data_IF_291876029865
#
_entry.id   IF_291876029865
#
_cell.length_a   1.000
_cell.length_b   1.000
_cell.length_c   1.000
_cell.angle_alpha   90.00
_cell.angle_beta   90.00
_cell.angle_gamma   90.00
#
_symmetry.space_group_name_H-M   'P 1'
#
loop_
_entity.id
_entity.type
_entity.pdbx_description
1 polymer ?
#
# COMPACT_ATOMS: atom_id res chain seq x y z
N UNK A 1 -30.93 -12.20 -3.89
CA UNK A 1 -30.84 -11.37 -5.35
C UNK A 1 -28.96 -11.86 -5.77
N UNK A 2 -28.48 -12.49 -6.43
CA UNK A 2 -26.98 -12.81 -6.45
C UNK A 2 -26.26 -11.20 -6.59
N UNK A 3 -25.25 -11.41 -5.73
CA UNK A 3 -24.35 -10.22 -5.35
C UNK A 3 -23.84 -9.71 -6.54
N UNK A 4 -23.77 -9.39 -7.15
CA UNK A 4 -23.05 -8.23 -8.83
C UNK A 4 -21.97 -8.19 -8.18
N UNK A 5 -20.65 -8.86 -8.78
CA UNK A 5 -19.24 -8.52 -8.76
C UNK A 5 -19.01 -7.24 -9.06
N UNK A 6 -18.71 -5.64 -8.64
CA UNK A 6 -18.83 -5.00 -9.08
C UNK A 6 -17.48 -3.95 -8.88
N UNK A 7 -17.25 -4.81 -7.57
CA UNK A 7 -16.01 -3.88 -6.71
C UNK A 7 -14.34 -4.02 -7.46
N UNK A 8 -14.81 -5.19 -8.32
CA UNK A 8 -13.09 -5.66 -9.30
C UNK A 8 -13.25 -4.70 -10.83
N UNK A 9 -12.54 -3.73 -10.80
CA UNK A 9 -12.38 -3.38 -12.49
C UNK A 9 -12.39 -1.52 -12.26
N UNK A 10 -12.22 -1.02 -13.15
CA UNK A 10 -11.68 0.69 -13.40
C UNK A 10 -13.58 1.25 -13.00
N UNK A 11 -14.13 1.03 -11.69
CA UNK A 11 -15.06 1.80 -11.71
C UNK A 11 -15.06 3.25 -11.75
N UNK A 12 -16.22 3.82 -11.70
CA UNK A 12 -16.32 5.75 -11.65
C UNK A 12 -16.05 5.94 -10.35
N UNK A 13 -15.62 5.89 -8.88
CA UNK A 13 -15.14 5.98 -8.29
C UNK A 13 -13.26 6.43 -8.20
N UNK A 14 -12.66 4.97 -8.83
CA UNK A 14 -11.56 4.77 -9.10
C UNK A 14 -11.17 5.63 -10.17
N UNK A 15 -12.05 6.11 -11.06
CA UNK A 15 -11.65 7.57 -12.32
C UNK A 15 -11.78 8.60 -11.86
N UNK A 16 -12.60 8.76 -10.80
CA UNK A 16 -12.49 10.15 -10.22
C UNK A 16 -11.31 10.37 -9.42
N UNK A 17 -10.95 9.36 -8.55
CA UNK A 17 -9.84 9.56 -7.86
C UNK A 17 -8.63 9.80 -8.81
N UNK A 18 -8.32 9.29 -10.17
CA UNK A 18 -7.35 9.03 -10.68
C UNK A 18 -7.04 10.55 -11.57
N UNK A 19 -8.63 10.96 -11.90
CA UNK A 19 -8.52 12.26 -12.44
C UNK A 19 -8.23 13.20 -11.33
N UNK A 20 -8.08 13.38 -10.05
CA UNK A 20 -7.99 13.96 -8.94
C UNK A 20 -6.16 13.99 -8.70
N UNK A 21 -5.77 13.07 -8.89
CA UNK A 21 -4.18 12.80 -8.73
C UNK A 21 -3.87 13.28 -10.02
N UNK A 22 -4.34 13.29 -11.03
CA UNK A 22 -3.73 13.70 -12.14
C UNK A 22 -3.60 15.05 -12.12
N UNK A 23 -4.61 15.94 -11.91
CA UNK A 23 -4.76 17.21 -11.63
C UNK A 23 -4.20 17.76 -10.69
N UNK A 24 -3.76 16.88 -9.46
CA UNK A 24 -2.80 17.49 -8.40
C UNK A 24 -1.17 17.43 -8.89
N UNK A 25 -1.09 16.11 -9.68
CA UNK A 25 -0.08 16.01 -10.08
C UNK A 25 0.32 17.69 -11.30
N UNK A 26 -0.34 17.68 -12.05
CA UNK A 26 -0.28 18.82 -12.76
C UNK A 26 -0.24 20.16 -12.50
N UNK A 27 -0.90 20.45 -11.65
CA UNK A 27 -0.72 21.48 -10.63
C UNK A 27 0.53 21.81 -10.06
N UNK A 28 0.69 20.52 -9.28
CA UNK A 28 2.16 20.71 -8.32
C UNK A 28 3.42 20.86 -9.66
N UNK A 29 3.32 20.23 -10.70
CA UNK A 29 4.39 20.69 -11.92
C UNK A 29 4.41 21.93 -12.17
N UNK A 30 3.34 22.27 -12.69
CA UNK A 30 2.77 23.37 -13.33
C UNK A 30 3.46 24.78 -12.09
N UNK A 31 3.45 24.18 -10.62
CA UNK A 31 3.59 25.62 -9.59
C UNK A 31 5.34 25.64 -9.42
N UNK A 32 5.49 24.34 -9.61
CA UNK A 32 6.94 23.94 -9.20
C UNK A 32 7.91 24.79 -10.53
N UNK A 33 7.81 24.18 -11.70
CA UNK A 33 8.38 24.66 -12.74
C UNK A 33 8.31 26.22 -12.77
N UNK A 34 7.02 26.80 -13.15
CA UNK A 34 6.85 28.58 -12.73
C UNK A 34 7.45 29.19 -11.08
N UNK A 35 6.92 28.89 -10.59
CA UNK A 35 8.41 29.25 -9.37
C UNK A 35 9.97 29.11 -9.11
N UNK A 36 9.91 28.12 -10.17
CA UNK A 36 11.52 27.99 -10.24
C UNK A 36 12.15 28.80 -12.00
N UNK A 37 11.39 28.81 -12.36
CA UNK A 37 11.70 30.28 -13.74
C UNK A 37 11.42 31.69 -13.44
N UNK A 38 11.11 31.85 -12.13
CA UNK A 38 10.86 33.08 -11.66
C UNK A 38 12.02 33.42 -10.49
N UNK A 39 12.59 32.02 -9.55
CA UNK A 39 13.36 32.28 -8.70
C UNK A 39 14.98 32.15 -8.79
N UNK A 40 14.59 31.60 -10.17
CA UNK A 40 16.15 30.70 -10.47
C UNK A 40 16.06 30.57 -12.27
N UNK A 41 15.87 32.14 -13.06
CA UNK A 41 16.02 32.47 -13.97
C UNK A 41 17.33 31.33 -14.96
N UNK A 42 18.31 31.33 -14.66
CA UNK A 42 19.59 30.33 -15.19
C UNK A 42 18.80 29.22 -15.16
N UNK A 43 17.82 28.01 -14.31
CA UNK A 43 17.74 27.11 -14.81
C UNK A 43 16.88 26.93 -16.37
N UNK A 44 17.18 25.32 -16.97
CA UNK A 44 16.97 25.12 -18.02
C UNK A 44 15.81 24.59 -17.53
N UNK A 45 14.26 24.32 -18.67
CA UNK A 45 13.59 23.82 -18.44
C UNK A 45 13.53 22.06 -18.16
N UNK A 46 14.44 21.76 -18.48
CA UNK A 46 15.07 19.94 -18.38
C UNK A 46 15.42 20.06 -16.78
N UNK A 47 16.36 20.90 -16.40
CA UNK A 47 16.72 21.24 -15.17
C UNK A 47 15.29 21.29 -14.22
N UNK A 48 14.73 22.29 -14.04
CA UNK A 48 13.30 22.37 -13.95
C UNK A 48 12.43 21.23 -13.25
N UNK A 49 12.02 20.44 -14.70
CA UNK A 49 11.37 19.33 -15.01
C UNK A 49 11.72 18.14 -14.42
N UNK A 50 13.08 17.93 -13.92
CA UNK A 50 13.95 16.68 -13.19
C UNK A 50 13.81 17.38 -12.05
N UNK A 51 14.15 18.52 -11.66
CA UNK A 51 13.74 18.10 -10.16
C UNK A 51 12.33 18.59 -9.47
N UNK A 52 11.49 19.13 -10.43
CA UNK A 52 10.15 18.58 -10.08
C UNK A 52 8.99 17.68 -9.88
N UNK A 53 9.64 16.72 -10.83
CA UNK A 53 9.50 15.88 -10.76
C UNK A 53 9.90 14.74 -9.75
N UNK A 54 10.94 14.56 -10.03
CA UNK A 54 11.95 13.98 -8.48
C UNK A 54 11.25 14.34 -6.80
N UNK A 55 10.95 15.35 -7.05
CA UNK A 55 10.58 16.00 -5.40
C UNK A 55 8.68 15.40 -5.35
N UNK A 56 8.58 15.32 -6.55
CA UNK A 56 7.01 14.95 -6.53
C UNK A 56 7.18 13.22 -6.56
N UNK A 57 7.63 12.48 -7.24
CA UNK A 57 8.05 11.16 -6.97
C UNK A 57 8.56 10.63 -5.19
N UNK A 58 8.81 11.67 -4.94
CA UNK A 58 9.45 11.06 -3.60
C UNK A 58 8.36 11.63 -2.24
N UNK A 59 7.83 12.74 -2.80
CA UNK A 59 6.41 12.93 -1.84
C UNK A 59 5.14 11.96 -2.16
N UNK A 60 5.40 11.25 -3.45
CA UNK A 60 4.02 10.36 -3.44
C UNK A 60 4.60 9.13 -2.87
N UNK A 61 5.90 8.51 -3.04
CA UNK A 61 6.42 7.23 -1.77
C UNK A 61 6.42 7.70 -0.62
N UNK A 62 6.67 8.66 -0.31
CA UNK A 62 6.95 8.59 1.41
C UNK A 62 4.81 8.76 1.89
N UNK A 63 4.00 9.24 0.79
CA UNK A 63 2.40 9.03 1.10
C UNK A 63 2.24 7.78 0.96
N UNK A 64 2.24 6.65 0.01
CA UNK A 64 1.90 5.52 -0.65
C UNK A 64 2.68 4.56 1.10
N UNK A 65 4.06 4.65 1.16
CA UNK A 65 4.32 4.13 2.09
C UNK A 65 4.29 4.18 3.49
N UNK A 66 3.44 5.59 4.04
CA UNK A 66 2.39 5.77 5.29
C UNK A 66 1.47 5.34 4.93
N UNK A 67 0.36 4.70 3.98
CA UNK A 67 -0.82 4.56 3.84
C UNK A 67 -0.95 3.38 4.86
N UNK A 68 -0.17 1.98 4.60
CA UNK A 68 -0.41 0.83 5.33
C UNK A 68 -0.17 1.25 7.12
N UNK A 69 1.18 1.95 7.57
CA UNK A 69 1.01 2.18 9.08
C UNK A 69 -0.11 2.58 9.37
N UNK A 70 -0.61 3.98 9.00
CA UNK A 70 -1.36 4.86 9.35
C UNK A 70 -2.88 3.79 9.33
N UNK A 71 -3.20 3.13 8.33
CA UNK A 71 -4.71 2.03 8.61
C UNK A 71 -4.51 1.63 9.47
N UNK A 72 -3.21 0.45 9.85
CA UNK A 72 -3.26 0.02 11.31
C UNK A 72 -3.23 0.96 12.59
N UNK A 73 -2.70 2.13 12.75
CA UNK A 73 -3.04 2.93 13.92
C UNK A 73 -4.43 3.22 13.83
N UNK A 74 -4.99 4.04 13.07
CA UNK A 74 -6.51 4.73 13.01
C UNK A 74 -7.37 4.26 11.36
N UNK A 75 -8.27 3.37 12.04
CA UNK A 75 -9.33 2.99 10.89
C UNK A 75 -9.57 4.03 10.30
N UNK A 76 -9.98 5.21 10.26
CA UNK A 76 -10.46 6.30 9.89
C UNK A 76 -9.29 5.98 8.34
N UNK A 77 -7.93 5.96 8.20
CA UNK A 77 -7.21 6.31 7.01
C UNK A 77 -7.75 4.41 6.20
N UNK A 78 -8.11 3.28 6.41
CA UNK A 78 -8.77 2.16 5.72
C UNK A 78 -9.15 2.50 4.12
N UNK A 79 -10.43 3.84 3.82
CA UNK A 79 -10.48 4.09 2.04
C UNK A 79 -8.96 4.06 1.72
N UNK A 80 -8.44 4.81 2.14
CA UNK A 80 -7.34 4.64 1.18
C UNK A 80 -6.20 3.52 1.11
N UNK A 81 -6.01 2.39 1.55
CA UNK A 81 -6.17 1.34 1.11
C UNK A 81 -6.73 0.86 -0.26
N UNK A 82 -7.71 1.14 -0.71
CA UNK A 82 -8.54 0.46 -2.07
C UNK A 82 -7.74 1.36 -3.26
N UNK A 83 -7.00 2.89 -3.07
CA UNK A 83 -6.73 3.08 -4.39
C UNK A 83 -4.83 3.44 -4.41
N UNK A 84 -4.19 2.42 -3.21
CA UNK A 84 -2.95 2.78 -3.25
C UNK A 84 -2.42 2.19 -4.65
N UNK A 85 -3.01 1.16 -4.79
CA UNK A 85 -2.36 0.51 -6.08
C UNK A 85 -1.71 1.68 -7.75
N UNK A 86 -3.27 2.61 -7.87
CA UNK A 86 -3.38 3.89 -8.61
C UNK A 86 -2.25 4.93 -8.52
N UNK A 87 -2.23 5.33 -7.07
CA UNK A 87 -0.75 6.40 -6.60
C UNK A 87 0.39 5.40 -6.90
N UNK A 88 0.83 4.31 -7.01
CA UNK A 88 1.79 3.68 -7.21
C UNK A 88 2.57 4.01 -8.10
N UNK A 89 1.59 3.21 -9.12
CA UNK A 89 1.32 3.72 -10.68
C UNK A 89 1.92 4.48 -11.07
N UNK A 90 0.88 5.73 -10.62
CA UNK A 90 1.30 7.13 -11.01
C UNK A 90 2.58 7.76 -10.32
N UNK A 91 3.22 7.20 -9.03
CA UNK A 91 4.21 7.46 -8.38
C UNK A 91 5.52 6.95 -9.56
N UNK A 92 5.39 6.14 -10.02
CA UNK A 92 6.16 5.21 -10.63
C UNK A 92 6.53 6.14 -12.33
N UNK A 93 4.81 6.49 -13.06
CA UNK A 93 5.18 7.26 -13.96
C UNK A 93 5.73 8.92 -13.97
N UNK A 94 5.37 9.16 -12.84
CA UNK A 94 6.47 10.26 -12.23
C UNK A 94 7.83 10.33 -12.07
N UNK A 95 8.30 9.28 -11.73
CA UNK A 95 9.81 8.46 -11.30
C UNK A 95 10.13 8.27 -12.58
N UNK A 96 9.33 7.49 -13.57
CA UNK A 96 9.97 7.41 -15.08
C UNK A 96 10.68 8.66 -15.96
N UNK A 97 9.95 9.40 -15.86
CA UNK A 97 9.54 11.09 -16.50
C UNK A 97 11.19 11.67 -15.87
N UNK A 98 11.25 11.04 -14.23
CA UNK A 98 12.43 11.63 -13.98
C UNK A 98 14.28 11.21 -14.06
N UNK A 99 13.46 9.57 -13.91
CA UNK A 99 14.83 8.89 -14.61
C UNK A 99 15.02 9.60 -16.12
N UNK A 100 13.78 9.58 -17.50
CA UNK A 100 14.37 9.14 -18.62
C UNK A 100 15.07 10.37 -19.04
N UNK A 101 14.23 12.16 -18.51
CA UNK A 101 15.07 13.04 -19.01
C UNK A 101 16.20 13.12 -17.84
N UNK A 102 16.61 12.83 -17.06
CA UNK A 102 18.13 12.84 -15.80
C UNK A 102 19.13 11.73 -17.17
N UNK A 103 18.64 10.88 -17.68
CA UNK A 103 19.41 10.11 -18.76
C UNK A 103 20.18 11.00 -20.04
N UNK A 104 18.87 11.16 -20.40
CA UNK A 104 18.83 12.27 -21.51
C UNK A 104 19.44 13.16 -21.36
N UNK A 105 20.06 14.42 -20.54
CA UNK A 105 20.52 15.67 -20.03
C UNK A 105 21.94 15.25 -19.54
N UNK A 106 21.69 14.10 -19.16
CA UNK A 106 23.65 14.11 -18.38
C UNK A 106 23.97 12.75 -19.28
N UNK A 107 23.69 11.82 -19.79
CA UNK A 107 24.44 10.86 -20.65
C UNK A 107 23.63 10.83 -22.23
N UNK A 108 22.70 10.83 -22.78
CA UNK A 108 22.71 10.93 -24.25
C UNK A 108 23.14 12.12 -24.89
N UNK A 109 23.71 12.89 -24.60
CA UNK A 109 24.57 14.32 -25.41
C UNK A 109 26.16 14.03 -25.56
N UNK A 110 26.75 12.50 -24.90
CA UNK A 110 28.00 12.80 -25.03
C UNK A 110 28.14 11.22 -26.06
N UNK A 111 29.33 11.54 -26.66
CA UNK A 111 29.84 9.87 -27.61
C UNK A 111 29.26 8.33 -27.13
N UNK A 112 29.36 8.44 -25.77
CA UNK A 112 29.53 6.58 -25.22
C UNK A 112 27.64 6.56 -25.42
N UNK A 113 27.21 4.95 -25.14
CA UNK A 113 26.24 4.59 -25.24
C UNK A 113 25.51 5.34 -23.90
N UNK A 114 24.07 5.96 -23.81
CA UNK A 114 23.40 6.54 -21.91
C UNK A 114 23.54 5.89 -20.77
N UNK A 115 23.51 4.49 -21.31
CA UNK A 115 23.52 3.22 -20.19
C UNK A 115 24.79 3.07 -19.64
N UNK A 116 25.82 3.04 -20.90
CA UNK A 116 27.08 2.91 -20.54
C UNK A 116 27.67 4.06 -19.26
N UNK A 117 27.59 4.96 -20.01
CA UNK A 117 27.81 6.57 -19.40
C UNK A 117 27.46 6.60 -17.97
N UNK A 118 26.09 6.05 -18.05
CA UNK A 118 25.26 6.03 -16.52
C UNK A 118 26.33 5.46 -15.04
N UNK A 119 26.48 3.96 -15.73
CA UNK A 119 27.74 3.46 -15.25
C UNK A 119 29.46 3.29 -15.04
N UNK A 120 29.43 4.27 -15.93
CA UNK A 120 31.20 4.66 -16.07
C UNK A 120 31.61 5.73 -16.20
N UNK A 121 30.87 7.02 -16.38
CA UNK A 121 31.09 8.84 -16.33
C UNK A 121 31.56 8.81 -15.24
N UNK A 122 31.40 8.43 -13.92
CA UNK A 122 32.17 8.33 -12.61
C UNK A 122 32.08 7.01 -11.64
N UNK A 123 33.53 6.99 -11.27
CA UNK A 123 33.96 5.41 -10.68
C UNK A 123 33.97 6.23 -9.24
N UNK A 124 34.13 7.50 -8.77
CA UNK A 124 34.74 7.46 -7.34
C UNK A 124 33.75 7.24 -6.10
N UNK A 125 33.65 6.08 -6.18
CA UNK A 125 33.13 5.10 -5.25
C UNK A 125 33.67 5.05 -3.63
N UNK A 126 34.38 6.34 -3.00
CA UNK A 126 35.35 5.98 -2.16
C UNK A 126 34.92 7.73 -1.55
N UNK A 127 34.57 8.53 -2.71
CA UNK A 127 34.42 10.12 -1.56
C UNK A 127 32.48 9.82 -1.63
N UNK A 128 32.28 10.66 -0.87
CA UNK A 128 30.91 11.00 -0.35
C UNK A 128 30.45 12.05 -1.27
N UNK A 129 30.98 12.82 -1.83
CA UNK A 129 30.74 14.05 -2.33
C UNK A 129 30.42 14.07 -3.72
N UNK A 130 31.48 12.99 -4.33
CA UNK A 130 31.16 12.43 -5.62
C UNK A 130 31.27 11.01 -5.91
N UNK A 131 30.54 10.55 -4.94
CA UNK A 131 30.01 9.29 -5.28
C UNK A 131 28.78 8.83 -6.73
N UNK A 132 29.31 7.44 -7.24
CA UNK A 132 28.21 7.33 -8.64
C UNK A 132 26.52 7.57 -8.15
N UNK A 133 26.19 7.93 -7.17
CA UNK A 133 24.37 8.15 -7.44
C UNK A 133 23.48 8.06 -8.00
N UNK A 134 23.83 7.76 -9.23
CA UNK A 134 22.94 7.84 -10.22
C UNK A 134 22.32 6.60 -10.75
N UNK A 135 23.13 5.56 -10.88
CA UNK A 135 23.41 4.23 -10.44
C UNK A 135 22.05 3.59 -9.22
N UNK A 136 22.26 4.38 -7.81
CA UNK A 136 21.28 3.69 -7.04
C UNK A 136 20.02 4.36 -7.98
N UNK A 137 19.85 5.72 -7.98
CA UNK A 137 18.48 6.16 -8.83
C UNK A 137 18.11 4.51 -9.94
N UNK A 138 19.02 4.36 -10.50
CA UNK A 138 18.85 3.50 -11.66
C UNK A 138 17.73 1.81 -11.14
N UNK A 139 18.70 1.76 -10.34
CA UNK A 139 18.38 0.08 -9.61
C UNK A 139 16.96 0.32 -8.78
N UNK A 140 16.86 1.21 -8.22
CA UNK A 140 15.49 1.61 -7.59
C UNK A 140 13.96 2.04 -8.48
N UNK A 141 15.02 2.62 -9.94
CA UNK A 141 13.44 2.97 -10.92
C UNK A 141 13.30 1.44 -11.09
N UNK A 142 14.11 0.42 -11.40
CA UNK A 142 13.85 -0.87 -11.83
C UNK A 142 13.03 -1.78 -11.08
N UNK A 143 13.39 -1.41 -9.58
CA UNK A 143 12.32 -2.15 -8.98
C UNK A 143 11.14 -1.74 -9.16
N UNK A 144 10.93 -0.13 -9.00
CA UNK A 144 9.39 0.83 -8.91
C UNK A 144 8.97 -0.32 -10.42
N UNK A 145 9.62 -0.32 -11.27
CA UNK A 145 9.13 -0.74 -13.20
C UNK A 145 8.38 -2.06 -12.73
N UNK A 146 9.29 -3.03 -11.63
CA UNK A 146 8.63 -3.88 -12.00
C UNK A 146 7.49 -4.50 -10.80
N UNK A 147 7.43 -3.59 -9.78
CA UNK A 147 6.81 -3.45 -8.90
C UNK A 147 5.40 -3.29 -9.51
N UNK A 148 4.84 -1.97 -10.87
CA UNK A 148 4.26 -0.95 -11.15
C UNK A 148 3.62 -2.38 -12.71
N UNK A 149 4.56 -3.39 -13.24
CA UNK A 149 4.19 -3.88 -14.34
C UNK A 149 3.76 -5.30 -13.49
N UNK A 150 3.94 -5.72 -12.45
CA UNK A 150 3.16 -6.81 -11.70
C UNK A 150 2.11 -6.07 -10.74
N UNK A 151 1.88 -5.17 -10.53
CA UNK A 151 0.51 -4.28 -10.23
C UNK A 151 -0.66 -4.62 -11.50
N UNK A 152 -0.45 -5.04 -12.61
CA UNK A 152 -1.40 -5.30 -13.62
C UNK A 152 -2.25 -6.81 -13.26
N UNK A 153 -3.41 -6.35 -13.46
CA UNK A 153 -4.47 -7.47 -13.48
C UNK A 153 -3.69 -9.00 -13.54
N UNK A 154 -3.22 -9.38 -14.98
CA UNK A 154 -2.54 -10.11 -15.54
C UNK A 154 -1.63 -10.82 -14.40
N UNK A 155 -0.52 -10.01 -14.00
CA UNK A 155 -0.04 -10.91 -13.32
C UNK A 155 -0.59 -11.17 -11.97
N UNK A 156 -1.00 -10.13 -11.11
CA UNK A 156 -1.79 -10.82 -10.16
C UNK A 156 -2.71 -11.87 -10.07
N UNK A 157 -3.21 -12.54 -11.41
CA UNK A 157 -3.75 -13.95 -12.17
C UNK A 157 -2.80 -14.94 -11.64
N UNK A 158 -1.42 -14.45 -12.45
CA UNK A 158 -0.40 -15.59 -12.65
C UNK A 158 0.76 -15.69 -11.91
N UNK A 159 1.11 -14.88 -10.87
CA UNK A 159 2.01 -14.58 -9.89
C UNK A 159 1.35 -15.45 -8.49
N UNK A 160 1.82 -16.23 -7.52
CA UNK A 160 1.76 -16.85 -6.53
C UNK A 160 1.59 -15.70 -5.53
N UNK A 161 0.68 -15.78 -4.49
CA UNK A 161 0.46 -14.94 -3.48
C UNK A 161 1.98 -14.10 -2.76
N UNK A 162 2.62 -15.43 -2.60
CA UNK A 162 4.35 -15.10 -1.95
C UNK A 162 5.17 -14.14 -3.02
N UNK A 163 4.74 -14.92 -4.22
CA UNK A 163 5.84 -14.31 -5.11
C UNK A 163 5.80 -13.16 -5.37
N UNK A 164 4.59 -12.77 -5.30
CA UNK A 164 3.97 -11.02 -5.93
C UNK A 164 3.95 -10.67 -4.29
N UNK A 165 3.61 -10.91 -3.17
CA UNK A 165 4.19 -10.08 -1.81
C UNK A 165 5.58 -9.68 -1.93
N UNK A 166 6.53 -10.96 -2.00
CA UNK A 166 8.09 -10.85 -1.78
C UNK A 166 8.62 -9.53 -2.91
N UNK A 167 7.85 -9.52 -4.14
CA UNK A 167 8.93 -8.83 -5.00
C UNK A 167 7.61 -7.46 -4.58
N UNK A 168 7.22 -7.41 -3.93
CA UNK A 168 6.36 -6.04 -3.52
C UNK A 168 7.44 -5.02 -2.34
N UNK A 169 7.85 -6.24 -1.67
CA UNK A 169 8.87 -5.82 -0.46
C UNK A 169 9.86 -5.50 -0.89
N UNK A 170 10.52 -5.51 -2.01
CA UNK A 170 11.57 -5.05 -2.62
C UNK A 170 11.31 -2.75 -2.40
N UNK A 171 10.36 -2.63 -2.28
CA UNK A 171 9.71 -1.39 -2.26
C UNK A 171 10.86 -0.63 -1.01
N UNK A 172 10.91 -0.94 -0.09
CA UNK A 172 12.12 -0.70 0.93
C UNK A 172 13.41 -0.61 0.40
N UNK A 173 13.86 -1.93 -0.60
CA UNK A 173 15.50 -1.56 -1.02
C UNK A 173 15.14 -0.30 -1.57
N UNK A 174 14.17 -0.42 -2.90
CA UNK A 174 13.82 0.78 -3.75
C UNK A 174 13.74 2.67 -2.48
N UNK A 175 13.11 2.51 -1.91
CA UNK A 175 13.28 3.19 -0.78
C UNK A 175 14.94 3.71 -0.19
N UNK A 176 15.14 2.90 0.39
CA UNK A 176 16.69 2.82 0.79
C UNK A 176 17.57 3.30 -0.61
N UNK A 177 17.53 2.73 -1.50
CA UNK A 177 18.43 3.39 -2.53
C UNK A 177 18.25 4.88 -3.11
N UNK A 178 16.89 5.22 -2.95
CA UNK A 178 16.28 6.50 -3.55
C UNK A 178 17.25 7.52 -2.30
N UNK A 179 17.07 6.74 -1.03
CA UNK A 179 17.58 7.92 0.07
C UNK A 179 18.74 8.42 -0.44
N UNK A 180 19.67 6.95 -0.66
CA UNK A 180 20.89 7.33 -0.70
C UNK A 180 21.24 8.15 -2.03
N UNK A 181 21.09 7.35 -2.93
CA UNK A 181 20.77 8.46 -4.33
C UNK A 181 20.57 9.79 -3.80
N UNK A 182 19.49 10.61 -3.24
CA UNK A 182 19.27 11.69 -2.71
C UNK A 182 20.55 12.27 -2.39
N UNK A 183 20.51 11.77 -0.88
CA UNK A 183 21.94 11.87 -0.12
C UNK A 183 22.92 11.98 -0.69
N UNK A 184 23.48 10.93 -1.42
CA UNK A 184 25.07 10.94 -2.26
C UNK A 184 24.73 11.66 -3.17
N UNK A 185 24.01 12.18 -3.91
CA UNK A 185 24.05 12.95 -5.12
C UNK A 185 23.58 14.38 -5.12
N UNK A 186 21.93 14.94 -5.45
CA UNK A 186 21.29 16.34 -5.49
C UNK A 186 21.33 17.12 -4.36
N UNK A 187 21.45 16.32 -2.83
CA UNK A 187 21.66 16.80 -1.81
C UNK A 187 23.19 17.60 -1.60
N UNK A 188 24.19 17.04 -2.00
CA UNK A 188 25.30 17.86 -2.24
C UNK A 188 25.92 18.82 -2.52
N UNK A 189 24.81 19.27 -3.14
CA UNK A 189 25.19 20.72 -4.36
C UNK A 189 23.69 21.79 -3.76
N UNK A 190 22.45 21.04 -3.06
CA UNK A 190 21.45 21.58 -2.42
C UNK A 190 21.64 22.92 -1.54
N UNK A 191 21.64 23.69 -1.60
CA UNK A 191 21.61 24.91 -0.67
C UNK A 191 20.13 25.40 -0.52
N UNK A 192 19.50 25.10 -0.31
CA UNK A 192 17.59 25.59 -0.16
C UNK A 192 17.46 24.23 0.70
N UNK A 193 16.96 25.06 2.17
CA UNK A 193 17.20 23.89 3.14
C UNK A 193 15.47 22.94 3.05
N UNK A 194 14.90 23.41 2.44
CA UNK A 194 13.23 23.13 2.00
C UNK A 194 13.65 21.53 1.44
N UNK A 195 14.03 21.18 1.04
CA UNK A 195 14.58 19.75 0.35
C UNK A 195 15.12 18.87 1.33
N UNK A 196 16.37 19.09 2.00
CA UNK A 196 16.57 18.35 3.05
C UNK A 196 15.36 18.60 4.67
N UNK A 197 14.40 19.13 4.74
CA UNK A 197 13.42 19.15 5.40
C UNK A 197 12.54 18.36 5.11
N UNK A 198 12.62 18.21 3.58
CA UNK A 198 11.39 17.45 3.02
C UNK A 198 11.97 15.90 3.36
N UNK A 199 13.33 15.65 2.71
CA UNK A 199 13.92 14.54 3.15
C UNK A 199 13.71 14.13 4.36
N UNK A 200 14.28 14.43 5.35
CA UNK A 200 14.59 13.92 6.87
C UNK A 200 12.98 14.22 7.63
N UNK A 201 12.57 15.27 7.29
CA UNK A 201 10.88 14.83 7.76
C UNK A 201 9.97 13.96 7.54
N UNK A 202 10.10 13.41 6.11
CA UNK A 202 9.27 12.34 5.34
C UNK A 202 9.97 11.13 6.05
N UNK A 203 11.34 10.95 5.87
CA UNK A 203 12.01 9.33 6.37
C UNK A 203 11.60 9.45 7.69
N UNK A 204 12.01 10.00 8.31
CA UNK A 204 11.95 10.12 10.17
C UNK A 204 10.34 9.93 10.38
N UNK A 205 9.16 10.83 9.71
CA UNK A 205 8.10 10.66 9.82
C UNK A 205 7.48 9.01 9.37
N UNK A 206 8.24 8.46 8.13
CA UNK A 206 7.51 7.15 7.86
C UNK A 206 8.44 5.94 8.69
N UNK A 207 9.82 6.15 8.76
CA UNK A 207 10.23 5.07 10.31
C UNK A 207 9.19 5.18 11.73
N UNK A 208 8.90 6.25 12.02
CA UNK A 208 8.46 6.45 13.54
C UNK A 208 6.56 5.80 12.89
N UNK A 209 6.15 5.77 11.98
CA UNK A 209 4.81 5.33 11.80
C UNK A 209 5.21 3.79 11.54
N UNK A 210 6.12 3.71 10.77
CA UNK A 210 6.48 1.59 11.26
C UNK A 210 6.11 1.25 12.55
N UNK A 211 6.97 1.81 12.76
CA UNK A 211 7.61 1.53 14.31
C UNK A 211 6.59 1.39 15.26
N UNK A 212 5.69 1.99 15.25
CA UNK A 212 4.34 2.00 15.89
C UNK A 212 3.13 1.56 15.57
N UNK A 213 2.99 1.58 14.10
CA UNK A 213 1.91 0.10 13.47
C UNK A 213 2.77 -1.18 13.82
N UNK A 214 3.63 -1.17 13.73
CA UNK A 214 4.35 -2.71 14.36
C UNK A 214 4.19 -3.01 15.58
N UNK A 215 4.77 -2.18 16.31
CA UNK A 215 4.88 -2.20 18.12
C UNK A 215 3.18 -2.65 18.06
N UNK A 216 2.19 -2.04 17.58
CA UNK A 216 0.22 -1.99 17.73
C UNK A 216 0.44 -3.64 17.21
N UNK A 217 0.64 -4.27 16.17
CA UNK A 217 -0.28 -5.61 15.61
C UNK A 217 1.18 -6.73 16.57
N UNK A 218 2.32 -6.25 16.63
CA UNK A 218 3.07 -6.93 18.06
C UNK A 218 2.53 -7.49 19.04
N UNK A 219 1.59 -6.59 19.44
CA UNK A 219 1.01 -6.67 20.77
C UNK A 219 -0.66 -7.48 20.63
N UNK A 220 -1.27 -7.18 19.45
CA UNK A 220 -2.60 -7.82 18.70
C UNK A 220 -2.40 -9.16 18.33
N UNK A 221 -0.94 -9.52 17.76
CA UNK A 221 -0.51 -10.94 18.00
C UNK A 221 -0.59 -11.23 19.25
N UNK A 222 -0.14 -11.07 19.94
CA UNK A 222 0.55 -11.34 21.43
C UNK A 222 -0.85 -11.72 22.49
N UNK A 223 -1.83 -10.95 22.27
CA UNK A 223 -3.40 -11.16 22.90
C UNK A 223 -3.50 -11.98 23.58
N UNK A 224 -3.51 -13.06 24.65
CA UNK A 224 -3.82 -14.10 24.73
C UNK A 224 -5.39 -13.97 25.47
N UNK A 225 -6.11 -15.14 24.95
CA UNK A 225 -7.67 -15.20 25.10
C UNK A 225 -7.92 -16.32 26.04
N UNK A 226 -8.53 -15.84 26.95
CA UNK A 226 -8.92 -17.54 27.96
C UNK A 226 -9.93 -18.21 27.48
N UNK A 227 -10.01 -19.41 27.40
CA UNK A 227 -11.21 -20.16 27.09
C UNK A 227 -12.24 -20.11 28.13
N UNK A 228 -13.47 -19.83 27.95
CA UNK A 228 -14.19 -20.16 28.78
C UNK A 228 -15.77 -21.04 29.03
N UNK A 229 -15.99 -21.17 28.28
CA UNK A 229 -16.93 -22.03 27.99
C UNK A 229 -17.26 -22.74 26.67
N UNK A 230 -17.11 -23.96 26.58
CA UNK A 230 -17.88 -24.35 25.47
C UNK A 230 -16.67 -24.78 24.09
N UNK A 231 -15.76 -24.02 24.31
CA UNK A 231 -14.70 -23.77 23.44
C UNK A 231 -14.82 -22.43 22.56
N UNK A 232 -15.54 -21.55 23.22
CA UNK A 232 -15.87 -20.14 23.12
C UNK A 232 -14.69 -18.96 23.64
N UNK A 233 -14.48 -17.93 22.93
CA UNK A 233 -13.44 -16.95 23.97
C UNK A 233 -14.35 -15.85 23.81
N UNK A 234 -14.40 -15.33 24.37
CA UNK A 234 -14.64 -13.80 25.13
C UNK A 234 -13.64 -12.52 24.40
N UNK A 235 -14.01 -11.82 22.89
CA UNK A 235 -12.93 -11.34 21.82
C UNK A 235 -13.12 -9.85 22.44
N UNK A 236 -14.36 -9.44 22.40
CA UNK A 236 -15.08 -7.75 22.77
C UNK A 236 -16.61 -7.63 23.28
N UNK A 237 -17.00 -6.16 22.80
CA UNK A 237 -18.69 -5.54 23.32
C UNK A 237 -19.04 -5.88 21.54
N UNK A 238 -19.52 -5.92 21.49
CA UNK A 238 -20.88 -5.45 20.35
C UNK A 238 -20.30 -4.12 19.13
N UNK A 239 -20.47 -3.00 20.19
CA UNK A 239 -20.32 -1.75 20.06
C UNK A 239 -19.08 -1.57 19.64
N UNK A 240 -17.98 -2.40 19.83
CA UNK A 240 -16.23 -2.06 19.11
C UNK A 240 -16.22 -2.48 17.62
N UNK A 241 -17.56 -3.01 17.20
CA UNK A 241 -17.41 -3.40 15.85
C UNK A 241 -18.12 -2.74 15.47
N UNK A 242 -17.72 -1.68 14.19
CA UNK A 242 -18.69 -0.72 13.51
C UNK A 242 -19.30 -1.17 12.24
N UNK A 243 -20.54 -0.89 12.32
CA UNK A 243 -20.94 -1.42 10.92
C UNK A 243 -20.34 -1.22 10.03
N UNK A 244 -20.66 -2.68 8.71
CA UNK A 244 -19.97 -2.65 7.26
C UNK A 244 -18.47 -2.77 7.94
N UNK A 245 -18.26 -3.27 8.74
CA UNK A 245 -16.51 -3.03 9.53
C UNK A 245 -16.26 -4.24 9.90
N UNK A 246 -14.92 -4.85 10.25
CA UNK A 246 -14.31 -5.96 10.86
C UNK A 246 -13.58 -5.14 12.22
N UNK A 247 -13.23 -6.26 13.39
CA UNK A 247 -12.19 -6.42 14.18
C UNK A 247 -11.49 -7.76 13.98
N UNK A 248 -10.27 -7.02 13.97
CA UNK A 248 -9.37 -8.59 13.62
C UNK A 248 -8.81 -8.84 15.39
N UNK A 249 -8.87 -10.11 15.10
CA UNK A 249 -8.16 -11.17 16.63
C UNK A 249 -7.33 -11.75 16.01
N UNK A 250 -6.31 -12.03 17.25
CA UNK A 250 -5.05 -13.48 16.58
C UNK A 250 -5.42 -13.60 17.85
N UNK A 251 -5.73 -15.44 17.80
CA UNK A 251 -5.56 -16.59 18.21
C UNK A 251 -5.17 -17.87 17.61
N UNK A 252 -4.15 -17.99 18.57
CA UNK A 252 -3.45 -19.25 18.31
C UNK A 252 -2.55 -19.40 16.93
N UNK A 253 -2.08 -17.57 16.40
CA UNK A 253 -1.49 -17.21 15.26
C UNK A 253 -2.69 -16.97 14.37
N UNK A 254 -3.59 -17.58 14.28
CA UNK A 254 -4.34 -16.90 13.00
C UNK A 254 -5.20 -16.20 13.56
N UNK A 255 -5.29 -15.04 12.57
CA UNK A 255 -6.16 -14.05 12.66
C UNK A 255 -7.34 -14.14 12.06
N UNK A 256 -8.61 -13.91 12.57
CA UNK A 256 -9.80 -13.63 12.43
C UNK A 256 -10.47 -12.52 12.22
N UNK A 257 -11.28 -12.01 11.17
CA UNK A 257 -11.97 -10.74 11.31
C UNK A 257 -13.52 -11.28 11.26
N UNK A 258 -13.73 -10.62 12.88
CA UNK A 258 -15.20 -10.26 12.86
C UNK A 258 -15.54 -9.04 12.34
N UNK A 259 -16.97 -9.40 11.61
CA UNK A 259 -17.80 -8.44 10.83
C UNK A 259 -18.99 -7.65 11.25
N UNK A 260 -19.84 -6.73 11.29
CA UNK A 260 -20.78 -6.62 11.61
C UNK A 260 -21.74 -6.29 10.41
N UNK A 261 -22.48 -6.96 10.38
CA UNK A 261 -23.65 -6.29 9.22
C UNK A 261 -24.91 -6.97 9.38
N UNK A 262 -25.55 -6.49 9.08
CA UNK A 262 -27.39 -6.37 8.57
C UNK A 262 -28.02 -7.18 10.13
N UNK A 263 -27.42 -6.40 11.18
CA UNK A 263 -27.59 -7.03 12.95
C UNK A 263 -27.19 -8.03 12.65
N UNK A 264 -26.22 -9.04 12.31
CA UNK A 264 -25.24 -9.94 12.69
C UNK A 264 -23.91 -9.82 12.58
N UNK A 265 -23.58 -10.48 13.33
CA UNK A 265 -21.54 -11.16 13.59
C UNK A 265 -21.66 -11.88 12.26
N UNK A 266 -20.25 -11.72 11.53
CA UNK A 266 -20.09 -12.92 10.81
C UNK A 266 -18.13 -12.96 10.95
N UNK A 267 -17.74 -14.28 11.08
CA UNK A 267 -16.34 -14.40 11.38
C UNK A 267 -15.90 -15.41 10.04
N UNK A 268 -14.59 -14.67 9.64
CA UNK A 268 -13.69 -15.23 8.83
C UNK A 268 -12.39 -15.37 8.83
N UNK A 269 -12.01 -15.99 8.02
CA UNK A 269 -10.40 -16.52 8.06
C UNK A 269 -9.77 -14.71 7.82
N UNK A 270 -8.65 -13.86 8.23
CA UNK A 270 -8.25 -12.56 7.75
C UNK A 270 -7.52 -12.98 6.57
N UNK A 271 -6.88 -14.05 5.70
CA UNK A 271 -6.21 -13.90 4.90
C UNK A 271 -6.78 -13.94 3.24
N UNK A 272 -7.02 -12.69 2.44
CA UNK A 272 -7.20 -13.32 1.50
C UNK A 272 -6.87 -14.60 0.61
N UNK A 273 -7.76 -14.98 -0.39
CA UNK A 273 -6.95 -15.82 -1.12
C UNK A 273 -6.16 -15.51 -2.29
N UNK A 274 -6.43 -14.58 -2.86
CA UNK A 274 -6.58 -14.10 -4.23
C UNK A 274 -4.87 -13.77 -3.66
N UNK A 275 -3.87 -12.86 -2.93
CA UNK A 275 -3.00 -12.12 -2.93
C UNK A 275 -2.63 -11.94 -1.27
N UNK A 276 -3.34 -12.82 -0.01
CA UNK A 276 -3.13 -12.77 0.94
C UNK A 276 -2.87 -11.03 1.86
N UNK A 277 -4.08 -10.48 0.95
CA UNK A 277 -4.66 -9.10 1.57
C UNK A 277 -5.36 -9.29 3.06
N UNK A 278 -5.10 -8.51 4.21
CA UNK A 278 -5.57 -8.75 5.28
C UNK A 278 -7.51 -8.19 4.99
N UNK A 279 -8.36 -8.94 5.03
CA UNK A 279 -10.14 -8.88 4.94
C UNK A 279 -10.44 -8.00 5.64
N UNK A 280 -10.29 -8.26 7.19
CA UNK A 280 -10.51 -7.64 8.28
C UNK A 280 -10.39 -5.88 8.21
N UNK A 281 -9.27 -5.45 7.33
CA UNK A 281 -8.94 -4.05 7.05
C UNK A 281 -10.21 -3.49 5.66
N UNK A 282 -10.75 -4.31 5.30
CA UNK A 282 -11.72 -4.17 4.17
C UNK A 282 -13.06 -3.34 4.74
N UNK A 283 -13.75 -4.05 3.99
CA UNK A 283 -15.32 -3.53 4.75
C UNK A 283 -16.56 -3.95 3.78
N UNK A 284 -17.72 -4.33 4.09
CA UNK A 284 -18.60 -4.97 3.11
C UNK A 284 -19.51 -3.92 2.43
N UNK A 285 -19.21 -4.68 0.48
CA UNK A 285 -19.71 -3.26 -0.46
C UNK A 285 -20.30 -4.14 -1.38
N UNK A 286 -21.53 -3.79 -1.15
CA UNK A 286 -22.76 -4.76 -1.92
C UNK A 286 -22.90 -5.90 -1.09
N UNK A 287 -22.96 -6.32 0.07
CA UNK A 287 -22.98 -7.62 0.63
C UNK A 287 -21.83 -8.39 0.84
N UNK A 288 -21.05 -8.10 -0.04
CA UNK A 288 -19.61 -9.22 0.55
C UNK A 288 -18.75 -8.17 1.31
N UNK A 289 -17.53 -9.26 2.00
CA UNK A 289 -16.56 -8.89 2.49
C UNK A 289 -15.36 -8.57 1.66
N UNK A 290 -14.62 -7.37 1.11
CA UNK A 290 -14.27 -6.80 0.04
C UNK A 290 -12.69 -6.48 0.80
N UNK A 291 -11.78 -7.30 0.16
CA UNK A 291 -10.37 -7.24 0.77
C UNK A 291 -10.21 -5.50 -0.12
N UNK A 292 -9.26 -4.95 0.82
CA UNK A 292 -8.96 -3.47 0.76
C UNK A 292 -7.53 -3.18 -0.30
N UNK A 293 -6.96 -4.72 -0.88
CA UNK A 293 -5.89 -4.86 -1.77
C UNK A 293 -6.28 -4.15 -2.79
N UNK A 294 -7.55 -5.57 -3.74
CA UNK A 294 -7.96 -5.18 -5.17
C UNK A 294 -8.90 -5.75 -5.37
N UNK A 295 -9.43 -6.00 -4.11
CA UNK A 295 -11.43 -5.33 -4.31
C UNK A 295 -11.64 -6.78 -4.70
N UNK A 296 -11.51 -7.69 -4.36
CA UNK A 296 -11.75 -9.46 -3.93
C UNK A 296 -12.63 -9.57 -3.07
N UNK A 297 -13.52 -10.28 -3.20
CA UNK A 297 -14.67 -10.06 -2.69
C UNK A 297 -15.03 -11.22 -1.83
N UNK A 298 -16.02 -11.41 -0.75
CA UNK A 298 -16.27 -12.93 -0.29
C UNK A 298 -17.83 -12.50 0.34
N UNK A 299 -18.60 -13.97 0.44
CA UNK A 299 -19.87 -13.43 1.15
C UNK A 299 -19.50 -13.84 2.47
N UNK A 300 -19.75 -13.28 3.63
CA UNK A 300 -19.89 -13.10 4.85
C UNK A 300 -19.96 -14.52 5.65
N UNK A 301 -21.58 -15.23 5.07
CA UNK A 301 -22.15 -16.36 5.32
C UNK A 301 -21.16 -17.96 4.95
N UNK A 302 -20.85 -17.32 4.45
CA UNK A 302 -19.90 -19.12 3.71
C UNK A 302 -18.51 -18.52 3.89
N UNK A 303 -18.03 -17.30 3.29
CA UNK A 303 -16.63 -16.98 2.86
C UNK A 303 -16.18 -17.55 1.07
N UNK A 304 -17.56 -18.02 0.61
CA UNK A 304 -17.06 -17.84 -0.94
C UNK A 304 -16.58 -16.68 -1.56
N UNK A 305 -16.09 -16.38 -2.27
CA UNK A 305 -15.95 -15.65 -3.46
C UNK A 305 -17.46 -15.66 -4.75
N UNK A 306 -18.19 -14.52 -5.12
CA UNK A 306 -19.14 -14.92 -5.77
C UNK A 306 -18.75 -14.92 -6.83
N UNK A 307 -19.51 -15.47 -8.08
CA UNK A 307 -19.13 -16.00 -9.54
C UNK A 307 -18.50 -14.75 -10.24
N UNK A 308 -17.55 -15.04 -11.13
CA UNK A 308 -17.14 -16.14 -11.56
C UNK A 308 -15.92 -16.95 -10.56
N UNK A 309 -15.39 -15.88 -9.99
CA UNK A 309 -14.16 -16.60 -8.88
C UNK A 309 -15.03 -18.15 -8.05
N UNK A 310 -14.05 -18.47 -7.53
CA UNK A 310 -13.81 -20.09 -6.43
C UNK A 310 -13.18 -19.75 -5.44
N UNK A 311 -12.57 -18.78 -4.94
CA UNK A 311 -12.25 -18.74 -4.00
C UNK A 311 -12.91 -18.89 -2.50
N UNK A 312 -12.27 -19.20 -1.61
CA UNK A 312 -12.96 -19.70 -0.41
C UNK A 312 -11.92 -19.64 1.09
N UNK A 313 -12.74 -19.22 1.81
CA UNK A 313 -12.03 -18.56 3.10
C UNK A 313 -12.46 -19.75 4.29
N UNK A 314 -12.06 -19.62 5.30
CA UNK A 314 -12.72 -20.35 6.32
C UNK A 314 -13.50 -19.40 6.99
N UNK A 315 -14.76 -19.95 8.18
CA UNK A 315 -15.67 -19.37 8.92
C UNK A 315 -15.41 -20.04 10.15
N UNK A 316 -16.27 -18.95 11.22
CA UNK A 316 -15.80 -19.59 12.95
C UNK A 316 -17.14 -19.27 13.26
N UNK A 317 -17.38 -19.95 13.77
CA UNK A 317 -18.88 -19.80 15.04
C UNK A 317 -18.27 -18.37 15.69
N UNK A 318 -19.46 -17.86 15.60
CA UNK A 318 -19.95 -17.24 16.99
C UNK A 318 -21.03 -16.79 17.87
N UNK A 319 -21.28 -16.48 18.83
CA UNK A 319 -22.39 -16.14 19.64
C UNK A 319 -22.23 -14.84 20.58
N UNK A 320 -23.38 -14.27 20.81
CA UNK A 320 -23.95 -12.94 21.15
C UNK A 320 -24.64 -12.98 22.07
N UNK A 321 -24.02 -12.78 23.48
CA UNK A 321 -24.84 -13.10 24.76
C UNK A 321 -24.81 -11.37 25.74
N UNK A 322 -25.93 -10.56 25.36
CA UNK A 322 -25.88 -9.48 25.63
C UNK A 322 -25.18 -8.59 24.68
N UNK A 323 -24.50 -8.00 25.61
CA UNK A 323 -23.58 -6.79 24.40
C UNK A 323 -22.19 -7.68 24.27
N UNK A 324 -21.53 -8.70 24.76
CA UNK A 324 -20.02 -9.42 25.00
C UNK A 324 -20.25 -9.85 23.31
N UNK A 325 -19.18 -10.67 22.75
CA UNK A 325 -19.39 -11.31 21.31
C UNK A 325 -18.07 -12.48 21.86
N UNK A 326 -18.67 -13.59 21.84
CA UNK A 326 -17.97 -15.00 22.19
C UNK A 326 -17.55 -15.55 20.39
N UNK A 327 -16.48 -16.03 20.58
CA UNK A 327 -15.25 -16.26 19.29
C UNK A 327 -15.05 -18.13 19.43
N UNK A 328 -15.79 -18.97 18.73
CA UNK A 328 -15.03 -20.32 18.56
C UNK A 328 -13.61 -20.32 17.73
N UNK A 329 -12.36 -20.20 18.21
CA UNK A 329 -11.59 -20.52 17.15
C UNK A 329 -11.09 -21.71 16.36
N UNK A 330 -12.15 -22.95 16.10
CA UNK A 330 -12.47 -23.84 15.63
C UNK A 330 -12.48 -23.52 13.88
N UNK A 331 -11.70 -23.45 13.09
CA UNK A 331 -12.14 -23.06 11.75
C UNK A 331 -12.83 -24.53 11.24
N UNK A 332 -13.64 -23.88 10.66
CA UNK A 332 -14.75 -25.17 9.56
C UNK A 332 -14.24 -24.81 8.36
N UNK A 333 -14.10 -26.02 7.64
CA UNK A 333 -13.70 -26.15 6.50
C UNK A 333 -14.05 -24.74 5.52
N UNK A 334 -13.22 -24.46 4.56
CA UNK A 334 -13.10 -23.03 3.77
C UNK A 334 -14.87 -23.51 2.49
N UNK A 335 -15.52 -22.28 2.72
CA UNK A 335 -16.69 -22.29 2.20
C UNK A 335 -18.00 -22.73 2.81
N UNK A 336 -17.33 -23.27 4.28
CA UNK A 336 -18.99 -23.78 5.19
C UNK A 336 -20.25 -22.73 5.39
N UNK A 337 -21.24 -22.88 5.36
CA UNK A 337 -21.61 -21.58 5.34
C UNK A 337 -21.93 -21.87 6.84
N UNK A 338 -21.86 -20.32 7.37
CA UNK A 338 -23.03 -20.24 9.39
C UNK A 338 -23.72 -18.59 9.13
N UNK A 339 -24.88 -18.90 9.25
CA UNK A 339 -25.44 -18.01 9.60
C UNK A 339 -25.86 -17.02 10.27
N UNK A 340 -24.31 -16.78 10.59
CA UNK A 340 -24.04 -15.20 11.91
C UNK A 340 -25.11 -15.12 12.62
N UNK A 341 -24.03 -14.89 14.06
CA UNK A 341 -24.70 -14.70 15.33
C UNK A 341 -25.72 -13.15 14.99
N UNK A 342 -26.97 -13.22 15.49
CA UNK A 342 -27.66 -12.36 15.78
C UNK A 342 -27.38 -11.40 17.09
N UNK A 343 -27.44 -9.81 16.20
CA UNK A 343 -27.42 -8.76 17.59
C UNK A 343 -28.65 -8.87 18.35
N UNK A 344 -29.14 -9.32 19.14
CA UNK A 344 -30.43 -8.84 20.10
C UNK A 344 -30.19 -7.91 21.15
#
# INVERSE_FOLDING_TARGET
MGASYTAVGWNRQKKKYDWFIFGFCVLYLSLFVGVTAISNPDYTFETALIRSTSTLALLLLHVILSIGPLCRLNNKFLPLLYNRRHLGVTMFTVALVHGSFSIFQFHALGNANPFVSLFTSNTQFGSLSQFPFQALGFFALIIFFLMAITSHDFWLHNLSPKTWKTLHMLVYAAYLLIILHVVLGALQYETNPVFVIILSVGSATLVLLHLLAGGKEVQKDNTRYDVEKEGFIYVCGVDEIATDRAKIFCIDKERIAVYKWENRLYAIHNVCKHQGGPLGEGKIIDGCITCPWHGYQYLPHNGQSPPPFKEKVATYDLRVEGSKVWLNPSAFPEGTERPGAAIT
#
